data_IF_496771761043
#
_entry.id   IF_496771761043
#
_cell.length_a   1.000
_cell.length_b   1.000
_cell.length_c   1.000
_cell.angle_alpha   90.00
_cell.angle_beta   90.00
_cell.angle_gamma   90.00
#
_symmetry.space_group_name_H-M   'P 1'
#
loop_
_entity.id
_entity.type
_entity.pdbx_description
1 polymer ?
#
# COMPACT_ATOMS: atom_id res chain seq x y z
N UNK A 1 -55.13 -14.81 -19.86
CA UNK A 1 -54.03 -13.99 -19.29
C UNK A 1 -54.07 -12.44 -19.88
N UNK A 2 -54.24 -11.56 -19.42
CA UNK A 2 -54.69 -10.14 -19.99
C UNK A 2 -52.94 -9.44 -20.50
N UNK A 3 -53.28 -9.19 -22.03
CA UNK A 3 -52.09 -8.86 -22.61
C UNK A 3 -50.84 -7.56 -21.34
N UNK A 4 -52.15 -7.01 -20.41
CA UNK A 4 -51.34 -5.69 -19.75
C UNK A 4 -50.56 -6.74 -18.35
N UNK A 5 -50.97 -8.09 -18.42
CA UNK A 5 -49.94 -8.61 -17.22
C UNK A 5 -48.88 -9.19 -17.91
N UNK A 6 -48.85 -9.55 -19.26
CA UNK A 6 -47.50 -10.26 -19.73
C UNK A 6 -46.88 -8.92 -19.46
N UNK A 7 -46.84 -7.88 -20.21
CA UNK A 7 -46.35 -6.63 -20.21
C UNK A 7 -45.40 -6.42 -18.91
N UNK A 8 -45.77 -6.31 -18.17
CA UNK A 8 -45.56 -5.65 -16.61
C UNK A 8 -44.49 -7.07 -16.38
N UNK A 9 -45.20 -7.98 -16.65
CA UNK A 9 -43.74 -9.32 -16.28
C UNK A 9 -42.49 -9.19 -16.90
N UNK A 10 -42.80 -8.80 -17.93
CA UNK A 10 -41.24 -8.33 -18.93
C UNK A 10 -40.54 -7.07 -18.69
N UNK A 11 -41.50 -5.99 -18.11
CA UNK A 11 -40.28 -4.78 -17.77
C UNK A 11 -39.93 -5.42 -16.30
N UNK A 12 -40.30 -6.06 -15.36
CA UNK A 12 -39.56 -6.71 -14.29
C UNK A 12 -38.54 -7.32 -14.30
N UNK A 13 -38.45 -8.51 -15.60
CA UNK A 13 -37.68 -9.25 -15.86
C UNK A 13 -36.64 -8.65 -16.59
N UNK A 14 -36.63 -7.57 -17.75
CA UNK A 14 -35.62 -6.80 -18.39
C UNK A 14 -35.08 -5.66 -17.03
N UNK A 15 -35.70 -5.04 -16.50
CA UNK A 15 -35.27 -4.57 -15.33
C UNK A 15 -34.48 -5.03 -14.13
N UNK A 16 -34.77 -6.33 -13.60
CA UNK A 16 -33.92 -7.08 -12.85
C UNK A 16 -32.83 -7.38 -13.89
N UNK A 17 -32.60 -7.58 -15.17
CA UNK A 17 -31.52 -7.81 -15.87
C UNK A 17 -30.62 -7.07 -15.85
N UNK A 18 -30.95 -5.46 -15.91
CA UNK A 18 -30.31 -4.14 -16.08
C UNK A 18 -29.31 -4.19 -14.76
N UNK A 19 -30.30 -4.41 -13.09
CA UNK A 19 -29.55 -3.75 -11.92
C UNK A 19 -28.25 -5.16 -11.83
N UNK A 20 -28.64 -6.02 -12.24
CA UNK A 20 -27.63 -7.69 -11.84
C UNK A 20 -26.20 -7.20 -12.48
N UNK A 21 -26.18 -6.41 -13.62
CA UNK A 21 -24.93 -6.13 -13.99
C UNK A 21 -24.03 -4.71 -13.85
N UNK A 22 -24.64 -4.20 -12.86
CA UNK A 22 -23.60 -3.02 -12.20
C UNK A 22 -22.94 -3.74 -11.11
N UNK A 23 -21.87 -4.15 -11.66
CA UNK A 23 -20.11 -4.94 -10.44
C UNK A 23 -20.14 -3.59 -9.98
N UNK A 24 -20.51 -3.16 -8.51
CA UNK A 24 -19.84 -2.51 -7.73
C UNK A 24 -18.30 -3.16 -7.97
N UNK A 25 -17.42 -2.10 -8.66
CA UNK A 25 -16.15 -2.72 -8.20
C UNK A 25 -15.76 -2.27 -7.07
N UNK A 26 -15.90 -2.99 -6.33
CA UNK A 26 -15.01 -2.72 -4.98
C UNK A 26 -13.59 -2.72 -5.16
N UNK A 27 -13.12 -0.92 -5.42
CA UNK A 27 -11.56 -0.79 -5.21
C UNK A 27 -10.78 -1.70 -4.24
N UNK A 28 -10.48 -3.01 -4.49
CA UNK A 28 -9.66 -3.31 -3.36
C UNK A 28 -9.19 -5.05 -3.81
N UNK A 29 -9.13 -4.75 -5.27
CA UNK A 29 -8.12 -6.06 -5.54
C UNK A 29 -6.69 -5.40 -5.42
N UNK A 30 -6.03 -5.27 -3.83
CA UNK A 30 -4.63 -5.52 -4.12
C UNK A 30 -3.98 -6.15 -5.26
N UNK A 31 -3.95 -5.71 -5.78
CA UNK A 31 -2.88 -6.47 -6.81
C UNK A 31 -1.87 -6.93 -6.15
N UNK A 32 -1.42 -8.17 -6.00
CA UNK A 32 -0.36 -8.79 -5.23
C UNK A 32 0.81 -8.41 -6.16
N UNK A 33 1.42 -7.21 -5.88
CA UNK A 33 2.06 -6.56 -6.60
C UNK A 33 3.47 -5.33 -6.17
N UNK A 34 4.72 -5.55 -6.16
CA UNK A 34 5.44 -4.84 -5.47
C UNK A 34 5.61 -3.56 -6.03
N UNK A 35 5.26 -2.05 -5.27
CA UNK A 35 5.57 -0.81 -5.89
C UNK A 35 6.98 0.06 -5.07
N UNK A 36 7.64 0.68 -5.91
CA UNK A 36 8.90 1.33 -5.63
C UNK A 36 8.52 2.43 -4.60
N UNK A 37 9.05 2.45 -3.95
CA UNK A 37 9.51 3.40 -2.65
C UNK A 37 10.26 4.34 -2.40
N UNK A 38 9.95 5.66 -1.89
CA UNK A 38 11.45 6.51 -2.02
C UNK A 38 12.51 5.91 -1.51
N UNK A 39 13.65 5.57 -1.82
CA UNK A 39 15.07 5.16 -1.98
C UNK A 39 15.39 6.14 0.03
N UNK A 40 16.45 5.28 0.25
CA UNK A 40 16.38 5.75 1.36
C UNK A 40 17.78 6.52 1.11
N UNK A 41 18.21 7.90 1.79
CA UNK A 41 19.29 8.30 1.48
C UNK A 41 20.76 8.18 1.76
N UNK A 42 20.95 7.15 2.40
CA UNK A 42 22.69 6.29 2.83
C UNK A 42 21.78 4.70 1.71
N UNK A 43 22.33 4.62 1.08
CA UNK A 43 22.41 2.87 0.42
C UNK A 43 23.68 2.27 1.45
N UNK A 44 23.17 0.79 1.89
CA UNK A 44 23.49 0.28 2.90
C UNK A 44 22.76 -0.83 2.33
N UNK A 45 23.42 -2.09 3.51
CA UNK A 45 23.09 -3.34 3.61
C UNK A 45 23.07 -3.94 5.10
N UNK A 46 22.84 -5.19 5.94
CA UNK A 46 22.95 -5.53 7.03
C UNK A 46 22.06 -4.43 8.22
N UNK A 47 21.81 -3.65 8.03
CA UNK A 47 20.63 -3.05 8.63
C UNK A 47 19.91 -3.75 10.00
N UNK A 48 19.54 -2.85 11.14
CA UNK A 48 18.32 -3.06 11.02
C UNK A 48 17.00 -2.73 11.27
N UNK A 49 15.72 -3.39 11.37
CA UNK A 49 14.65 -2.02 10.71
C UNK A 49 13.43 -2.80 12.37
N UNK A 50 12.63 -2.17 12.55
CA UNK A 50 11.80 -1.68 13.59
C UNK A 50 10.48 -0.87 12.67
N UNK A 51 9.33 -1.22 13.15
CA UNK A 51 8.21 -0.35 13.25
C UNK A 51 7.93 0.46 14.65
N UNK A 52 7.78 1.44 14.41
CA UNK A 52 7.18 2.36 15.93
C UNK A 52 6.22 3.28 15.50
N UNK A 53 5.10 2.98 15.59
CA UNK A 53 4.18 4.51 15.91
C UNK A 53 3.94 4.76 14.58
N UNK A 54 3.97 3.42 13.54
CA UNK A 54 3.14 3.79 12.24
C UNK A 54 4.62 3.91 11.16
N UNK A 55 5.63 4.33 11.71
CA UNK A 55 7.24 4.45 10.89
C UNK A 55 8.04 3.42 10.84
N UNK A 56 8.80 3.66 9.71
CA UNK A 56 9.73 2.62 9.75
C UNK A 56 11.23 2.73 10.15
N UNK A 57 11.84 2.29 10.87
CA UNK A 57 13.49 2.97 11.70
C UNK A 57 14.25 1.84 11.05
N UNK A 58 15.05 2.30 9.96
CA UNK A 58 16.57 2.39 9.55
C UNK A 58 17.69 2.45 10.02
N UNK A 59 18.27 1.49 10.94
CA UNK A 59 19.36 1.07 11.84
C UNK A 59 20.21 0.83 11.69
N UNK A 60 21.39 1.80 11.90
CA UNK A 60 23.08 1.08 11.39
C UNK A 60 23.30 0.80 10.07
N UNK A 61 24.13 -0.37 10.05
CA UNK A 61 24.31 -1.46 9.06
C UNK A 61 25.83 -1.13 8.37
N UNK A 62 26.03 -1.51 7.00
CA UNK A 62 27.19 -1.22 5.98
C UNK A 62 27.13 -0.87 4.84
N UNK A 63 27.99 -0.26 4.14
CA UNK A 63 28.32 -0.40 2.58
C UNK A 63 29.46 -1.35 2.26
N UNK A 64 30.21 -0.81 1.33
CA UNK A 64 31.59 -1.08 0.76
C UNK A 64 32.75 -0.75 1.47
N UNK A 65 33.12 0.19 2.57
CA UNK A 65 33.41 1.35 2.96
C UNK A 65 33.88 1.30 4.26
N UNK A 66 32.45 1.12 5.00
CA UNK A 66 32.73 1.12 6.69
C UNK A 66 31.06 0.18 6.85
N UNK A 67 31.30 0.39 8.02
CA UNK A 67 30.15 0.08 9.01
C UNK A 67 29.80 1.57 9.54
N UNK A 68 28.43 1.68 9.13
CA UNK A 68 27.74 2.88 8.90
C UNK A 68 26.81 3.04 10.78
N UNK A 69 26.75 4.12 11.49
CA UNK A 69 26.21 4.78 12.52
C UNK A 69 24.72 5.17 12.17
N UNK A 70 24.95 5.10 10.53
CA UNK A 70 23.11 6.26 10.39
C UNK A 70 22.22 5.33 10.32
N UNK A 71 20.92 6.56 11.11
CA UNK A 71 20.11 5.90 11.49
C UNK A 71 18.55 6.32 10.15
N UNK A 72 17.69 6.48 9.80
CA UNK A 72 16.97 7.00 8.79
C UNK A 72 15.65 6.30 9.86
N UNK A 73 14.72 7.54 9.65
CA UNK A 73 13.19 6.82 9.85
C UNK A 73 12.17 7.30 8.30
N UNK A 74 11.72 6.08 8.20
CA UNK A 74 10.71 6.52 7.00
C UNK A 74 9.29 6.27 7.26
N UNK A 75 8.72 7.66 6.48
CA UNK A 75 7.01 7.54 7.11
C UNK A 75 6.33 7.30 5.57
N UNK A 76 5.51 6.07 6.05
CA UNK A 76 4.84 6.09 4.85
C UNK A 76 4.14 6.44 4.22
N UNK A 77 3.25 7.79 4.93
CA UNK A 77 2.05 8.87 4.63
C UNK A 77 2.77 9.50 3.74
N UNK A 78 3.86 10.25 3.85
CA UNK A 78 4.68 11.26 3.00
C UNK A 78 5.44 10.54 1.74
N UNK A 79 6.25 9.02 2.08
CA UNK A 79 7.09 8.32 1.49
C UNK A 79 8.17 9.41 1.62
N UNK A 80 8.65 9.37 2.50
CA UNK A 80 9.73 10.10 2.59
C UNK A 80 10.86 9.62 3.77
N UNK A 81 12.01 10.00 3.74
CA UNK A 81 12.81 9.56 4.85
C UNK A 81 13.18 10.88 5.08
N UNK A 82 13.88 10.70 6.84
CA UNK A 82 14.12 11.59 7.27
C UNK A 82 15.30 11.12 8.22
N UNK A 83 16.55 11.42 8.51
CA UNK A 83 17.78 11.27 9.40
C UNK A 83 17.72 11.76 10.41
N UNK A 84 17.90 10.54 11.01
CA UNK A 84 18.08 10.29 12.77
C UNK A 84 19.50 10.55 13.54
N UNK A 85 19.45 10.84 15.17
CA UNK A 85 20.58 10.92 15.94
C UNK A 85 21.24 9.61 15.07
N UNK A 86 22.59 9.54 15.59
CA UNK A 86 23.58 8.16 14.72
C UNK A 86 23.51 7.47 15.95
N UNK A 87 23.89 6.05 16.20
CA UNK A 87 24.20 4.91 17.06
C UNK A 87 24.91 5.52 17.89
N UNK A 88 25.39 5.45 18.76
CA UNK A 88 25.91 5.61 20.39
C UNK A 88 27.08 4.64 19.72
N UNK A 89 28.32 4.90 19.33
CA UNK A 89 29.46 4.23 18.69
C UNK A 89 30.45 3.80 20.04
N UNK A 90 31.05 3.13 20.42
CA UNK A 90 31.40 3.01 21.70
C UNK A 90 33.30 3.55 20.69
#
# INVERSE_FOLDING_TARGET
MSKKLTAFLIVILFGSLFLSTLQFRIVGAVENSWTTKKSMSTARGGLGVAVVNGKIYAIGGSNNDAQLAVNEEYNPATDSWISKSPMPTA
#
